data_IF_025262242268
#
_entry.id   IF_025262242268
#
_cell.length_a   1.000
_cell.length_b   1.000
_cell.length_c   1.000
_cell.angle_alpha   90.00
_cell.angle_beta   90.00
_cell.angle_gamma   90.00
#
_symmetry.space_group_name_H-M   'P 1'
#
loop_
_entity.id
_entity.type
_entity.pdbx_description
1 polymer ?
#
# COMPACT_ATOMS: atom_id res chain seq x y z
N UNK A 1 18.80 -13.56 -5.80
CA UNK A 1 18.27 -13.12 -4.20
C UNK A 1 19.41 -14.41 -3.16
N UNK A 2 19.46 -14.77 -3.69
CA UNK A 2 20.70 -16.25 -2.80
C UNK A 2 22.16 -15.19 -2.87
N UNK A 3 22.72 -14.62 -3.91
CA UNK A 3 23.90 -13.72 -4.02
C UNK A 3 23.96 -12.52 -3.42
N UNK A 4 22.73 -12.29 -2.91
CA UNK A 4 22.21 -10.92 -2.65
C UNK A 4 21.84 -11.09 -0.81
N UNK A 5 22.40 -12.19 -0.29
CA UNK A 5 22.15 -12.47 0.83
C UNK A 5 20.66 -12.32 1.63
N UNK A 6 19.68 -12.74 0.50
CA UNK A 6 18.21 -12.48 0.63
C UNK A 6 17.73 -13.57 1.40
N UNK A 7 18.12 -14.70 0.25
CA UNK A 7 17.91 -16.12 0.26
C UNK A 7 19.40 -17.02 0.73
N UNK A 8 18.80 -17.85 1.86
CA UNK A 8 19.84 -18.92 2.06
C UNK A 8 19.86 -20.64 1.87
N UNK A 9 20.26 -21.36 1.26
CA UNK A 9 20.04 -22.90 1.16
C UNK A 9 19.96 -23.80 2.10
N UNK A 10 18.61 -24.69 2.84
CA UNK A 10 18.89 -24.88 3.72
C UNK A 10 18.25 -26.29 3.93
N UNK A 11 18.50 -27.55 4.60
CA UNK A 11 18.85 -28.77 4.52
C UNK A 11 16.89 -29.17 4.74
N UNK A 12 16.47 -28.32 5.40
CA UNK A 12 15.31 -28.95 5.91
C UNK A 12 14.32 -27.73 6.41
N UNK A 13 13.15 -27.52 6.23
CA UNK A 13 11.90 -26.84 7.14
C UNK A 13 10.54 -27.67 7.57
N UNK A 14 10.55 -26.91 8.56
CA UNK A 14 9.25 -27.05 8.85
C UNK A 14 7.99 -26.17 8.23
N UNK A 15 8.10 -25.54 7.60
CA UNK A 15 7.30 -24.17 6.95
C UNK A 15 7.90 -24.59 5.65
N UNK A 16 6.81 -24.60 4.68
CA UNK A 16 7.11 -24.46 3.04
C UNK A 16 6.02 -23.44 2.87
N UNK A 17 6.26 -22.79 1.58
CA UNK A 17 5.10 -22.20 0.90
C UNK A 17 5.46 -22.47 -0.93
N UNK A 18 4.52 -22.90 -1.79
CA UNK A 18 4.47 -23.20 -3.03
C UNK A 18 4.85 -21.77 -3.71
N UNK A 19 6.22 -21.68 -4.79
CA UNK A 19 6.19 -20.42 -4.99
C UNK A 19 5.36 -20.68 -6.72
N UNK A 20 5.15 -19.47 -6.91
CA UNK A 20 4.34 -19.29 -7.69
C UNK A 20 5.23 -18.15 -8.97
N UNK A 21 5.84 -19.05 -10.40
CA UNK A 21 6.40 -17.81 -11.15
C UNK A 21 5.30 -17.33 -11.98
N UNK A 22 5.38 -15.87 -11.74
CA UNK A 22 4.79 -14.76 -12.49
C UNK A 22 5.53 -14.69 -13.60
N UNK A 23 5.14 -14.38 -15.06
CA UNK A 23 5.65 -13.60 -16.54
C UNK A 23 5.38 -12.08 -16.73
N UNK A 24 5.94 -11.14 -16.69
CA UNK A 24 6.13 -9.83 -16.94
C UNK A 24 5.49 -9.74 -18.34
N UNK A 25 4.93 -8.46 -18.87
CA UNK A 25 4.98 -8.46 -20.12
C UNK A 25 6.62 -7.92 -20.64
N UNK A 26 7.35 -7.80 -20.01
CA UNK A 26 8.99 -7.27 -20.45
C UNK A 26 9.33 -8.90 -20.79
N UNK A 27 8.64 -10.05 -20.43
CA UNK A 27 9.20 -11.25 -20.18
C UNK A 27 10.17 -12.24 -19.19
N UNK A 28 10.57 -11.03 -18.38
CA UNK A 28 11.18 -11.67 -17.10
C UNK A 28 10.14 -11.98 -16.15
N UNK A 29 10.85 -13.09 -15.20
CA UNK A 29 10.16 -13.97 -14.23
C UNK A 29 10.05 -13.09 -12.68
N UNK A 30 9.16 -13.22 -12.13
CA UNK A 30 8.89 -12.49 -10.60
C UNK A 30 8.37 -14.32 -9.76
N UNK A 31 9.42 -14.35 -8.75
CA UNK A 31 8.75 -15.82 -8.02
C UNK A 31 7.90 -14.62 -6.68
N UNK A 32 6.84 -15.49 -6.49
CA UNK A 32 6.13 -14.82 -5.72
C UNK A 32 5.66 -16.17 -4.74
N UNK A 33 5.77 -16.29 -3.33
CA UNK A 33 5.11 -17.29 -2.46
C UNK A 33 4.14 -17.15 -2.13
N UNK A 34 2.70 -18.06 -2.39
CA UNK A 34 1.56 -18.49 -1.86
C UNK A 34 1.29 -18.41 -0.45
N UNK A 35 1.70 -17.28 0.29
CA UNK A 35 1.43 -17.35 1.48
C UNK A 35 0.10 -17.36 2.05
N UNK A 36 -1.05 -16.69 0.97
CA UNK A 36 -2.50 -17.23 0.88
C UNK A 36 -2.52 -18.63 2.13
N UNK A 37 -2.04 -19.65 1.32
CA UNK A 37 -2.24 -21.34 1.80
C UNK A 37 -1.89 -21.60 3.13
N UNK A 38 -0.54 -20.76 3.72
CA UNK A 38 0.33 -21.26 4.27
C UNK A 38 -0.21 -19.98 5.66
N UNK A 39 1.66 -19.38 5.23
CA UNK A 39 1.35 -18.54 6.18
C UNK A 39 0.69 -17.30 6.70
N UNK A 40 -0.47 -16.81 6.16
CA UNK A 40 -1.31 -16.31 6.06
C UNK A 40 -2.52 -16.59 7.05
N UNK A 41 -2.63 -18.18 7.09
CA UNK A 41 -3.98 -18.72 8.02
C UNK A 41 -3.19 -18.82 9.28
N UNK A 42 -2.06 -18.71 9.87
CA UNK A 42 -1.36 -18.80 11.46
C UNK A 42 -0.70 -17.79 11.71
N UNK A 43 -1.36 -16.61 11.27
CA UNK A 43 -0.83 -15.29 11.41
C UNK A 43 -1.75 -14.90 11.76
N UNK A 44 -1.69 -13.89 13.21
CA UNK A 44 -3.00 -13.15 13.46
C UNK A 44 -2.80 -11.78 12.91
N UNK A 45 -3.95 -11.50 11.99
CA UNK A 45 -4.24 -10.30 11.41
C UNK A 45 -3.67 -8.85 12.87
N UNK A 46 -2.83 -7.88 12.37
CA UNK A 46 -2.51 -7.30 12.98
C UNK A 46 -2.58 -5.74 12.67
N UNK A 47 -3.76 -4.47 12.70
CA UNK A 47 -3.82 -3.16 11.51
C UNK A 47 -3.23 -2.48 12.55
N UNK A 48 -1.98 -1.70 12.29
CA UNK A 48 -1.76 -0.66 12.35
C UNK A 48 -2.36 0.19 11.45
N UNK A 49 -2.75 1.44 12.48
CA UNK A 49 -3.41 2.76 11.70
C UNK A 49 -2.69 3.21 11.15
N UNK A 50 -2.24 3.16 9.74
CA UNK A 50 -1.19 4.06 8.58
C UNK A 50 -2.76 5.14 8.56
N UNK A 51 -2.62 6.19 8.54
CA UNK A 51 -3.80 7.03 8.12
C UNK A 51 -3.74 7.23 6.44
N UNK A 52 -5.33 7.08 6.58
CA UNK A 52 -5.73 7.08 4.82
C UNK A 52 -5.60 8.39 4.23
N UNK A 53 -5.49 7.86 3.05
CA UNK A 53 -5.06 9.42 2.00
C UNK A 53 -5.76 10.36 2.43
N UNK A 54 -7.30 9.33 2.55
CA UNK A 54 -8.69 10.30 2.63
C UNK A 54 -8.49 11.00 3.92
N UNK A 55 -8.47 10.48 5.07
CA UNK A 55 -8.54 10.99 6.30
C UNK A 55 -7.44 12.33 6.61
N UNK A 56 -6.44 12.69 5.14
CA UNK A 56 -5.32 13.73 5.54
C UNK A 56 -5.72 14.15 4.25
N UNK A 57 -6.65 14.06 3.28
CA UNK A 57 -7.30 14.76 2.22
C UNK A 57 -8.97 15.45 2.04
N UNK A 58 -9.78 14.88 3.67
CA UNK A 58 -10.64 15.16 3.43
C UNK A 58 -11.08 16.50 3.81
N UNK A 59 -10.42 17.50 4.41
CA UNK A 59 -10.20 18.83 4.45
C UNK A 59 -10.11 19.87 3.68
N UNK A 60 -9.04 19.29 2.79
CA UNK A 60 -8.36 20.03 1.72
C UNK A 60 -9.19 19.94 0.56
N UNK A 61 -10.27 19.01 0.42
CA UNK A 61 -10.53 18.30 -0.83
C UNK A 61 -12.46 18.90 -0.90
N UNK A 62 -12.82 19.42 0.71
CA UNK A 62 -14.22 20.30 0.89
C UNK A 62 -14.45 21.13 -0.07
N UNK A 63 -13.32 21.85 -0.53
CA UNK A 63 -14.05 23.32 -1.53
C UNK A 63 -14.04 22.36 -3.11
N UNK A 64 -13.44 21.46 -3.20
CA UNK A 64 -13.28 20.57 -4.50
C UNK A 64 -15.19 19.40 -4.27
N UNK A 65 -15.33 18.98 -3.16
CA UNK A 65 -16.35 17.94 -2.77
C UNK A 65 -17.68 19.02 -3.03
N UNK A 66 -17.45 20.31 -2.74
CA UNK A 66 -18.70 21.46 -3.23
C UNK A 66 -18.96 21.38 -4.49
N UNK A 67 -18.43 21.45 -5.33
CA UNK A 67 -18.51 21.81 -6.79
C UNK A 67 -19.12 20.51 -7.39
N UNK A 68 -19.28 18.98 -6.65
CA UNK A 68 -19.75 18.00 -7.19
C UNK A 68 -21.19 17.71 -6.37
N UNK A 69 -21.42 18.89 -5.67
CA UNK A 69 -23.32 19.18 -4.89
C UNK A 69 -24.15 18.94 -6.26
N UNK A 70 -25.25 18.52 -6.31
CA UNK A 70 -26.28 19.13 -6.66
C UNK A 70 -26.80 19.96 -6.57
N UNK A 71 -27.15 20.96 -7.50
CA UNK A 71 -27.32 22.37 -7.33
C UNK A 71 -26.43 23.72 -7.31
N UNK A 72 -25.40 23.18 -7.18
CA UNK A 72 -23.87 24.03 -7.54
C UNK A 72 -23.62 24.73 -8.64
N UNK A 73 -23.53 26.07 -9.19
CA UNK A 73 -22.74 26.23 -10.48
C UNK A 73 -21.71 25.48 -10.48
N UNK A 74 -21.32 25.11 -11.30
CA UNK A 74 -19.85 24.69 -11.66
C UNK A 74 -18.60 26.14 -11.67
N UNK A 75 -18.41 26.75 -10.83
CA UNK A 75 -17.53 27.88 -10.96
C UNK A 75 -16.12 27.52 -10.25
N UNK A 76 -14.93 27.89 -11.10
CA UNK A 76 -13.80 27.08 -10.79
C UNK A 76 -12.74 28.91 -10.18
N UNK A 77 -13.09 28.63 -8.50
CA UNK A 77 -12.92 30.07 -8.02
C UNK A 77 -11.09 29.64 -7.97
N UNK A 78 -10.51 30.93 -7.07
CA UNK A 78 -9.11 30.41 -6.47
C UNK A 78 -8.49 29.70 -5.30
N UNK A 79 -10.15 29.50 -4.70
CA UNK A 79 -9.73 28.84 -3.44
C UNK A 79 -9.68 26.94 -3.83
N UNK A 80 -10.66 27.06 -5.31
CA UNK A 80 -10.47 25.90 -5.36
C UNK A 80 -9.01 25.22 -6.27
N UNK A 81 -8.57 26.43 -6.95
CA UNK A 81 -7.11 25.84 -7.32
C UNK A 81 -6.09 25.58 -5.98
N UNK A 82 -6.38 26.22 -5.15
CA UNK A 82 -5.56 26.21 -3.70
C UNK A 82 -5.69 25.08 -3.22
N UNK A 83 -6.93 24.73 -3.17
CA UNK A 83 -7.05 23.06 -2.70
C UNK A 83 -6.72 21.50 -3.77
N UNK A 84 -6.67 21.87 -5.17
CA UNK A 84 -5.79 21.16 -6.21
C UNK A 84 -4.66 21.00 -6.06
N UNK A 85 -3.94 22.45 -5.58
CA UNK A 85 -2.27 22.38 -5.55
C UNK A 85 -2.21 21.79 -4.16
N UNK A 86 -2.69 22.15 -3.35
CA UNK A 86 -2.52 21.40 -2.01
C UNK A 86 -2.54 20.12 -1.61
N UNK A 87 -3.87 19.35 -2.51
CA UNK A 87 -4.06 17.70 -2.43
C UNK A 87 -3.00 17.14 -3.40
N UNK A 88 -2.33 18.02 -4.83
CA UNK A 88 -1.55 17.74 -4.88
C UNK A 88 -0.05 17.23 -4.56
N UNK A 89 -0.06 18.35 -3.82
CA UNK A 89 1.69 18.62 -3.57
C UNK A 89 1.74 17.55 -2.15
N UNK A 90 0.82 17.25 -1.03
CA UNK A 90 0.40 16.06 -0.32
C UNK A 90 0.52 15.33 -0.37
N UNK A 91 -0.03 14.43 -1.97
CA UNK A 91 -0.14 12.91 -2.25
C UNK A 91 1.62 12.76 -3.05
N UNK A 92 2.46 14.07 -3.22
CA UNK A 92 4.06 14.26 -3.38
C UNK A 92 4.47 13.55 -2.50
N UNK A 93 4.06 14.06 -0.97
CA UNK A 93 4.97 14.24 0.19
C UNK A 93 5.57 12.88 0.45
N UNK A 94 6.46 12.59 0.92
CA UNK A 94 7.48 12.12 1.94
C UNK A 94 6.29 11.66 2.88
N UNK A 95 5.68 12.44 3.56
CA UNK A 95 4.70 12.47 4.68
C UNK A 95 3.62 10.81 4.82
N UNK A 96 3.03 10.24 3.22
CA UNK A 96 2.74 8.88 3.33
C UNK A 96 3.35 7.71 3.25
N UNK A 97 4.90 7.96 3.14
CA UNK A 97 6.10 7.13 3.17
C UNK A 97 6.51 7.19 4.79
N UNK A 98 5.84 5.74 5.37
CA UNK A 98 6.38 5.29 6.76
C UNK A 98 7.56 5.03 6.62
N UNK A 99 8.97 5.45 6.69
CA UNK A 99 10.05 4.86 6.75
C UNK A 99 10.56 3.95 8.04
N UNK A 100 11.40 2.78 7.32
CA UNK A 100 11.63 1.68 8.46
C UNK A 100 12.28 2.08 9.52
N UNK A 101 12.03 1.95 10.90
CA UNK A 101 12.78 2.00 11.81
C UNK A 101 12.78 0.90 12.39
N UNK A 102 13.91 1.06 12.95
CA UNK A 102 14.90 -0.88 13.56
C UNK A 102 14.63 -0.51 14.47
N UNK A 103 13.73 0.79 15.23
CA UNK A 103 13.29 0.84 17.05
C UNK A 103 12.06 -0.19 17.51
N UNK A 104 11.35 0.18 16.33
CA UNK A 104 9.94 -0.15 16.31
C UNK A 104 9.70 -1.64 16.10
N UNK A 105 8.88 -2.30 16.68
CA UNK A 105 8.74 -4.05 16.29
C UNK A 105 8.48 -4.23 15.63
N UNK A 106 9.52 -4.85 14.54
CA UNK A 106 9.48 -5.73 12.84
C UNK A 106 8.11 -6.56 13.22
N UNK A 107 6.80 -6.35 12.53
CA UNK A 107 5.33 -6.54 12.46
C UNK A 107 5.46 -7.25 11.04
N UNK A 108 5.07 -8.57 10.94
CA UNK A 108 5.26 -8.66 9.53
C UNK A 108 3.81 -8.62 8.91
N UNK A 109 3.38 -8.17 8.17
CA UNK A 109 2.18 -7.29 7.48
C UNK A 109 1.92 -8.27 6.69
N UNK A 110 0.91 -9.16 5.84
CA UNK A 110 1.08 -9.72 4.62
C UNK A 110 -0.66 -9.53 4.70
N UNK A 111 -0.60 -8.44 2.97
CA UNK A 111 -1.96 -7.82 2.64
C UNK A 111 -2.88 -9.01 2.06
N UNK A 112 -2.61 -10.13 2.86
CA UNK A 112 -4.38 -10.82 2.75
C UNK A 112 -5.49 -10.31 2.28
N UNK A 113 -5.87 -9.58 1.02
CA UNK A 113 -7.17 -9.90 0.75
C UNK A 113 -7.57 -11.35 0.56
N UNK A 114 -9.25 -11.44 0.83
CA UNK A 114 -10.03 -12.58 1.14
C UNK A 114 -9.95 -12.78 -0.52
N UNK A 115 -10.30 -11.72 -1.19
CA UNK A 115 -10.92 -11.58 -2.59
C UNK A 115 -9.34 -10.82 -3.39
N UNK A 116 -8.62 -12.00 -4.08
CA UNK A 116 -7.61 -11.03 -4.93
C UNK A 116 -8.61 -10.54 -6.12
N UNK A 117 -8.21 -9.04 -6.64
CA UNK A 117 -8.44 -8.71 -7.58
C UNK A 117 -8.07 -8.60 -8.57
#
# INVERSE_FOLDING_TARGET
MVHKGILESIASSEWATPVVPVVKRDGSIRLCGDYRCTVNKSVKPYTYPLPTVNERLSDILEPLHKLLQKDVPWEWSAEHEEAYKASKGLLTTDDLLVHYDEKLPLILTSDASSYGL
#
